data_IF_879094782137
#
_entry.id   IF_879094782137
#
_cell.length_a   1.000
_cell.length_b   1.000
_cell.length_c   1.000
_cell.angle_alpha   90.00
_cell.angle_beta   90.00
_cell.angle_gamma   90.00
#
_symmetry.space_group_name_H-M   'P 1'
#
loop_
_entity.id
_entity.type
_entity.pdbx_description
1 polymer ?
#
# COMPACT_ATOMS: atom_id res chain seq x y z
N UNK A 1 2.42 -5.30 15.30
CA UNK A 1 1.79 -5.06 16.20
C UNK A 1 2.45 -4.00 16.94
N UNK A 2 4.29 -3.90 16.52
CA UNK A 2 5.06 -2.87 16.76
C UNK A 2 4.78 -1.58 16.07
N UNK A 3 4.39 -1.65 14.58
CA UNK A 3 3.60 -0.14 13.85
C UNK A 3 2.72 -0.23 14.07
N UNK A 4 1.47 -0.48 15.06
CA UNK A 4 0.40 0.28 15.56
C UNK A 4 0.38 0.86 17.01
N UNK A 5 1.54 0.82 17.75
CA UNK A 5 1.59 1.17 18.80
C UNK A 5 2.13 2.77 18.31
N UNK A 6 3.52 2.61 17.10
CA UNK A 6 3.66 3.80 17.20
C UNK A 6 3.13 4.79 16.48
N UNK A 7 2.52 4.11 15.79
CA UNK A 7 1.09 5.15 14.93
C UNK A 7 -0.01 5.65 16.15
N UNK A 8 -0.26 5.22 17.17
CA UNK A 8 -1.34 6.12 18.06
C UNK A 8 -0.41 6.47 19.22
N UNK A 9 0.82 6.36 19.12
CA UNK A 9 1.65 7.55 20.04
C UNK A 9 2.19 9.28 18.73
N UNK A 10 2.09 8.77 17.65
CA UNK A 10 2.45 9.72 16.38
C UNK A 10 1.19 10.38 16.86
N UNK A 11 0.17 9.52 16.44
CA UNK A 11 -1.44 10.24 16.86
C UNK A 11 -1.75 11.26 17.92
N UNK A 12 -1.77 10.75 18.92
CA UNK A 12 -1.38 11.68 19.91
C UNK A 12 -0.63 12.16 20.18
N UNK A 13 0.22 12.47 19.98
CA UNK A 13 1.08 13.75 19.98
C UNK A 13 0.59 14.61 19.28
N UNK A 14 0.23 14.33 17.83
CA UNK A 14 -0.25 15.12 17.01
C UNK A 14 -1.41 15.77 17.75
N UNK A 15 -2.27 15.21 18.07
CA UNK A 15 -3.75 15.34 18.71
C UNK A 15 -3.38 16.71 20.13
N UNK A 16 -2.56 16.15 20.92
CA UNK A 16 -2.32 16.79 22.02
C UNK A 16 -1.42 18.39 21.63
N UNK A 17 -0.39 18.56 20.60
CA UNK A 17 0.09 19.37 19.59
C UNK A 17 -0.59 20.49 19.04
N UNK A 18 -1.59 19.91 18.30
CA UNK A 18 -2.80 20.71 17.95
C UNK A 18 -3.24 21.33 19.19
N UNK A 19 -3.82 20.49 19.62
CA UNK A 19 -4.83 21.02 21.24
C UNK A 19 -3.99 22.16 21.44
N UNK A 20 -2.87 22.13 21.71
CA UNK A 20 -1.62 22.92 22.34
C UNK A 20 -1.75 24.30 21.45
N UNK A 21 -1.91 24.39 20.20
CA UNK A 21 -2.11 25.59 19.56
C UNK A 21 -2.87 25.43 19.63
N UNK A 22 -4.51 25.15 19.40
CA UNK A 22 -5.62 25.79 19.37
C UNK A 22 -5.60 26.91 20.97
N UNK A 23 -5.75 25.86 22.24
CA UNK A 23 -5.98 26.61 22.94
C UNK A 23 -4.91 28.25 23.73
N UNK A 24 -3.53 27.97 22.97
CA UNK A 24 -2.72 29.40 23.01
C UNK A 24 -3.17 30.19 21.94
N UNK A 25 -3.96 29.81 21.20
CA UNK A 25 -3.82 30.96 19.95
C UNK A 25 -5.45 31.45 20.46
N UNK A 26 -6.10 30.83 21.13
CA UNK A 26 -7.22 31.56 21.72
C UNK A 26 -7.38 32.29 22.77
N UNK A 27 -5.60 32.57 23.44
CA UNK A 27 -5.02 33.57 24.58
C UNK A 27 -5.74 32.58 25.99
N UNK A 28 -6.32 31.38 25.60
CA UNK A 28 -6.28 30.87 27.18
C UNK A 28 -5.19 30.24 27.92
N UNK A 29 -4.91 30.88 29.08
CA UNK A 29 -3.95 30.88 30.01
C UNK A 29 -4.25 29.16 30.90
N UNK A 30 -2.84 28.38 30.72
CA UNK A 30 -3.23 27.51 31.60
C UNK A 30 -1.81 26.86 32.40
N UNK A 31 -1.71 27.10 33.17
CA UNK A 31 -0.45 26.61 34.01
C UNK A 31 0.54 25.22 34.08
N UNK A 32 0.19 24.27 33.16
CA UNK A 32 1.04 23.11 32.79
C UNK A 32 1.29 23.19 31.35
N UNK A 33 0.78 23.66 30.60
CA UNK A 33 1.49 24.40 29.17
C UNK A 33 2.66 24.85 29.35
N UNK A 34 3.34 25.81 29.44
CA UNK A 34 3.88 26.50 29.09
C UNK A 34 5.46 25.86 29.46
N UNK A 35 5.89 25.27 30.65
CA UNK A 35 6.85 24.81 30.97
C UNK A 35 7.18 23.53 29.80
N UNK A 36 6.61 22.80 29.28
CA UNK A 36 6.87 21.55 28.33
C UNK A 36 6.67 22.25 26.57
N UNK A 37 6.11 23.72 26.38
CA UNK A 37 5.16 24.08 25.77
C UNK A 37 6.25 23.48 24.15
N UNK A 38 7.62 23.88 24.48
CA UNK A 38 8.82 23.58 23.31
C UNK A 38 8.58 22.25 22.89
N UNK A 39 9.02 21.25 23.70
CA UNK A 39 9.20 19.82 23.51
C UNK A 39 7.87 19.35 23.09
N UNK A 40 6.85 19.38 23.34
CA UNK A 40 5.63 19.42 22.50
C UNK A 40 5.24 19.42 21.20
N UNK A 41 6.17 20.79 21.01
CA UNK A 41 6.08 21.53 19.55
C UNK A 41 6.53 20.53 18.48
N UNK A 42 8.12 20.39 19.01
CA UNK A 42 9.01 19.80 18.59
C UNK A 42 8.92 18.57 18.42
N UNK A 43 8.58 17.38 19.37
CA UNK A 43 7.96 16.09 19.05
C UNK A 43 6.78 16.12 17.71
N UNK A 44 5.85 16.95 17.86
CA UNK A 44 4.62 17.04 17.07
C UNK A 44 5.32 17.65 15.73
N UNK A 45 6.11 18.61 15.51
CA UNK A 45 6.64 18.91 14.60
C UNK A 45 7.35 17.72 13.83
N UNK A 46 8.41 16.85 14.55
CA UNK A 46 9.13 15.52 14.33
C UNK A 46 7.64 14.56 13.30
N UNK A 47 6.86 14.14 14.76
CA UNK A 47 5.51 13.55 14.50
C UNK A 47 5.17 13.45 12.91
N UNK A 48 4.76 15.12 12.88
CA UNK A 48 4.10 15.52 11.33
C UNK A 48 4.92 14.90 9.90
N UNK A 49 6.46 15.76 10.39
CA UNK A 49 7.55 15.27 9.22
C UNK A 49 7.52 13.76 8.60
N UNK A 50 7.30 12.68 9.84
CA UNK A 50 7.86 11.91 9.21
C UNK A 50 6.29 11.21 8.84
N UNK A 51 5.13 11.46 9.20
CA UNK A 51 3.53 11.04 8.43
C UNK A 51 4.01 11.17 6.85
N UNK A 52 4.53 12.82 6.99
CA UNK A 52 4.26 13.31 5.48
C UNK A 52 5.46 12.82 4.29
N UNK A 53 6.33 12.18 5.03
CA UNK A 53 7.08 11.31 4.47
C UNK A 53 6.90 9.81 4.08
N UNK A 54 5.85 9.40 4.46
CA UNK A 54 4.98 8.07 4.79
C UNK A 54 4.24 7.83 3.24
N UNK A 55 4.49 6.99 2.01
CA UNK A 55 3.50 7.26 0.80
C UNK A 55 1.79 6.79 1.90
N UNK A 56 2.00 5.92 2.50
CA UNK A 56 1.05 4.99 3.20
C UNK A 56 -0.28 6.62 3.59
N UNK A 57 0.50 7.00 4.01
CA UNK A 57 -0.61 8.40 4.76
C UNK A 57 -1.19 9.44 3.61
N UNK A 58 -0.54 9.12 2.89
CA UNK A 58 -1.85 9.70 1.40
C UNK A 58 -2.67 8.92 1.07
N UNK A 59 -2.15 7.72 0.44
CA UNK A 59 -2.34 6.64 -0.21
C UNK A 59 -2.59 5.09 0.39
N UNK A 60 -3.85 4.62 1.97
CA UNK A 60 -3.69 4.52 2.58
C UNK A 60 -4.14 2.75 2.03
N UNK A 61 -4.61 3.22 0.68
CA UNK A 61 -5.05 1.79 -0.03
C UNK A 61 -3.79 0.70 -0.66
N UNK A 62 -2.53 1.78 -0.56
CA UNK A 62 -1.37 0.85 -0.81
C UNK A 62 -0.81 0.29 0.55
N UNK A 63 -1.24 0.50 1.53
CA UNK A 63 -0.38 0.04 2.73
C UNK A 63 -0.87 -1.33 3.06
N UNK A 64 -0.82 -1.64 4.05
CA UNK A 64 -1.21 -3.53 5.19
C UNK A 64 -2.91 -3.09 4.82
N UNK A 65 -3.59 -4.34 4.35
CA UNK A 65 -4.96 -4.05 4.61
C UNK A 65 -5.66 -5.19 5.39
N UNK A 66 -7.07 -5.49 6.36
CA UNK A 66 -7.42 -6.47 6.71
C UNK A 66 -8.30 -7.09 5.65
N UNK A 67 -7.92 -8.15 5.73
CA UNK A 67 -8.69 -8.85 4.33
C UNK A 67 -9.10 -10.47 4.93
N UNK A 68 -9.97 -10.98 4.96
CA UNK A 68 -10.24 -12.78 5.44
C UNK A 68 -9.81 -13.31 4.53
N UNK A 69 -8.35 -14.04 4.90
CA UNK A 69 -7.58 -15.12 3.86
C UNK A 69 -8.45 -16.06 2.89
N UNK A 70 -9.31 -16.42 3.66
CA UNK A 70 -10.51 -17.47 2.92
C UNK A 70 -11.40 -17.33 2.55
N UNK A 71 -11.33 -15.76 1.75
CA UNK A 71 -12.63 -15.11 0.74
C UNK A 71 -11.52 -15.17 -0.52
N UNK A 72 -10.34 -15.09 -0.10
CA UNK A 72 -9.17 -14.88 -1.72
C UNK A 72 -9.51 -16.47 -2.05
N UNK A 73 -9.58 -16.62 -3.45
CA UNK A 73 -9.86 -18.37 -3.86
C UNK A 73 -8.55 -18.15 -4.59
N UNK A 74 -7.75 -19.37 -5.41
CA UNK A 74 -6.84 -19.36 -5.99
C UNK A 74 -7.78 -19.18 -7.75
N UNK A 75 -6.73 -18.21 -8.35
CA UNK A 75 -7.73 -18.60 -10.09
C UNK A 75 -6.35 -17.52 -10.38
N UNK A 76 -6.37 -18.40 -11.86
CA UNK A 76 -5.86 -17.80 -12.64
C UNK A 76 -6.29 -17.51 -14.60
N UNK A 77 -5.59 -16.17 -14.83
CA UNK A 77 -6.21 -15.31 -15.84
C UNK A 77 -6.07 -16.37 -16.91
N UNK A 78 -7.60 -16.46 -18.05
CA UNK A 78 -8.01 -17.43 -18.56
C UNK A 78 -6.79 -17.81 -20.06
N UNK A 79 -6.59 -16.19 -20.46
CA UNK A 79 -5.50 -16.20 -21.36
C UNK A 79 -3.70 -16.03 -20.81
N UNK A 80 -3.35 -16.73 -18.87
CA UNK A 80 -2.25 -16.35 -18.96
C UNK A 80 -1.02 -16.98 -19.91
N UNK A 81 0.25 -16.93 -20.39
CA UNK A 81 0.82 -17.22 -20.95
C UNK A 81 2.70 -16.67 -20.56
N UNK A 82 2.49 -15.47 -19.34
CA UNK A 82 3.94 -15.30 -18.85
C UNK A 82 3.79 -16.01 -17.54
N UNK A 83 5.00 -16.58 -16.95
CA UNK A 83 5.06 -17.34 -15.70
C UNK A 83 6.48 -15.90 -14.74
N UNK A 84 6.09 -16.15 -13.41
CA UNK A 84 7.01 -15.18 -13.04
C UNK A 84 7.05 -15.90 -11.49
N UNK A 85 8.34 -16.26 -11.11
CA UNK A 85 8.18 -17.04 -9.36
C UNK A 85 8.66 -15.48 -8.93
N UNK A 86 7.94 -15.53 -7.38
CA UNK A 86 8.08 -14.68 -6.20
C UNK A 86 8.41 -15.27 -5.38
N UNK A 87 9.12 -14.81 -4.36
CA UNK A 87 9.61 -15.13 -3.20
C UNK A 87 8.97 -14.31 -1.90
N UNK A 88 8.36 -15.17 -1.26
CA UNK A 88 7.54 -14.68 -0.19
C UNK A 88 7.65 -14.75 1.37
N UNK A 89 6.94 -13.61 2.26
CA UNK A 89 7.07 -13.96 3.25
C UNK A 89 6.89 -15.05 4.09
N UNK A 90 7.35 -15.22 5.44
CA UNK A 90 7.32 -16.84 5.62
C UNK A 90 6.03 -16.84 6.14
N UNK A 91 4.34 -16.10 6.23
CA UNK A 91 3.72 -16.13 6.90
C UNK A 91 2.79 -15.78 5.81
N UNK A 92 3.28 -15.60 4.71
CA UNK A 92 2.37 -15.73 3.10
C UNK A 92 1.49 -17.62 2.66
N UNK A 93 0.40 -16.99 2.70
CA UNK A 93 -0.68 -18.41 2.33
C UNK A 93 -1.01 -17.96 0.51
N UNK A 94 -1.07 -17.16 0.47
CA UNK A 94 -1.25 -16.62 -1.36
C UNK A 94 -0.54 -14.78 -1.70
N UNK A 95 -0.62 -14.89 -3.23
CA UNK A 95 0.02 -13.88 -3.56
C UNK A 95 -1.28 -13.44 -4.68
N UNK A 96 -2.17 -12.66 -4.42
CA UNK A 96 -3.10 -11.65 -4.96
C UNK A 96 -2.60 -10.79 -6.27
N UNK A 97 -2.93 -10.87 -7.20
CA UNK A 97 -1.89 -9.82 -8.59
C UNK A 97 -3.12 -9.40 -9.53
N UNK A 98 -1.78 -8.53 -10.24
CA UNK A 98 -3.14 -7.83 -10.52
C UNK A 98 -1.98 -7.51 -12.32
N UNK A 99 -2.39 -7.02 -13.50
CA UNK A 99 -1.89 -5.85 -14.25
C UNK A 99 -2.53 -5.49 -14.99
N UNK A 100 -2.30 -4.70 -15.88
CA UNK A 100 -2.77 -4.26 -17.07
C UNK A 100 -3.13 -5.06 -18.42
N UNK A 101 -4.58 -4.85 -18.80
CA UNK A 101 -4.47 -5.65 -20.16
C UNK A 101 -3.77 -5.85 -20.94
N UNK A 102 -3.86 -6.90 -21.59
CA UNK A 102 -3.06 -6.75 -23.27
C UNK A 102 -3.62 -5.73 -24.00
N UNK A 103 -2.79 -5.56 -25.30
CA UNK A 103 -2.88 -4.18 -25.78
C UNK A 103 -1.87 -4.13 -27.25
N UNK A 104 -1.70 -3.86 -28.41
CA UNK A 104 -0.90 -3.32 -29.03
C UNK A 104 -0.15 -2.77 -29.36
N UNK A 105 -0.88 -1.27 -28.71
CA UNK A 105 -0.44 -0.08 -28.11
C UNK A 105 -0.89 0.55 -26.85
N UNK A 106 0.00 1.29 -26.10
CA UNK A 106 -0.12 2.13 -24.87
C UNK A 106 -1.50 2.46 -24.66
N UNK A 107 -1.98 2.30 -23.35
CA UNK A 107 -3.34 2.71 -23.05
C UNK A 107 -3.12 4.03 -22.56
N UNK A 108 -4.19 4.68 -22.37
CA UNK A 108 -4.37 6.11 -22.41
C UNK A 108 -4.35 6.74 -21.13
N UNK A 109 -4.55 5.74 -20.27
CA UNK A 109 -4.73 5.61 -18.43
C UNK A 109 -5.39 4.76 -17.86
N UNK A 110 -5.28 4.94 -16.84
CA UNK A 110 -5.14 3.84 -15.96
C UNK A 110 -6.73 3.09 -16.06
N UNK A 111 -7.42 3.89 -16.14
CA UNK A 111 -9.13 3.11 -16.02
C UNK A 111 -9.23 2.25 -17.97
N UNK A 112 -8.92 2.91 -18.65
CA UNK A 112 -8.68 1.36 -20.04
C UNK A 112 -7.92 0.60 -19.86
N UNK A 113 -6.87 0.66 -18.82
CA UNK A 113 -5.56 -0.22 -18.75
C UNK A 113 -6.35 -1.18 -18.07
N UNK A 114 -6.93 -0.95 -17.19
CA UNK A 114 -7.61 -2.22 -16.13
C UNK A 114 -9.18 -2.50 -16.64
N UNK A 115 -9.70 -2.27 -17.39
CA UNK A 115 -10.81 -2.39 -17.82
C UNK A 115 -11.12 -4.23 -17.86
N UNK A 116 -12.71 -4.25 -17.21
CA UNK A 116 -12.92 -5.51 -16.91
C UNK A 116 -11.87 -6.50 -16.61
N UNK A 117 -11.16 -6.06 -16.11
CA UNK A 117 -10.09 -6.77 -15.03
C UNK A 117 -10.05 -8.05 -15.69
N UNK A 118 -9.58 -8.63 -16.62
CA UNK A 118 -9.16 -10.09 -17.61
C UNK A 118 -7.79 -10.33 -16.83
N UNK A 119 -6.66 -9.36 -16.34
CA UNK A 119 -5.47 -9.56 -15.94
C UNK A 119 -5.35 -9.72 -14.77
N UNK A 120 -5.84 -10.71 -13.90
CA UNK A 120 -6.04 -10.95 -12.41
C UNK A 120 -6.03 -12.42 -12.12
N UNK A 121 -5.15 -12.26 -10.68
CA UNK A 121 -5.01 -13.94 -10.31
C UNK A 121 -4.75 -13.85 -8.42
N UNK A 122 -4.50 -15.35 -8.17
CA UNK A 122 -4.52 -15.34 -6.83
C UNK A 122 -3.62 -16.54 -7.01
N UNK A 123 -2.22 -16.69 -6.81
CA UNK A 123 -1.66 -17.79 -6.39
C UNK A 123 -1.15 -18.74 -5.21
N UNK A 124 -1.12 -19.65 -4.95
CA UNK A 124 -0.71 -20.37 -3.68
C UNK A 124 0.88 -19.91 -3.43
N UNK A 125 1.18 -20.40 -2.30
CA UNK A 125 2.51 -20.06 -1.70
C UNK A 125 3.17 -21.49 -1.05
N UNK A 126 4.00 -22.25 -1.57
CA UNK A 126 4.39 -23.36 -1.46
C UNK A 126 5.82 -23.14 -1.16
N UNK A 127 6.50 -23.77 -0.23
CA UNK A 127 7.93 -23.67 -0.32
C UNK A 127 8.57 -22.33 -0.44
N UNK A 128 7.91 -20.54 0.18
CA UNK A 128 8.52 -19.94 0.79
C UNK A 128 8.12 -19.02 -0.73
N UNK A 129 7.29 -19.55 -1.93
CA UNK A 129 7.58 -18.91 -3.17
C UNK A 129 6.08 -19.11 -3.81
N UNK A 130 5.62 -17.98 -4.54
CA UNK A 130 4.39 -18.39 -5.82
C UNK A 130 4.49 -18.13 -7.36
N UNK A 131 4.21 -18.81 -7.70
CA UNK A 131 4.35 -18.83 -9.54
C UNK A 131 3.21 -17.80 -9.76
N UNK A 132 3.22 -17.18 -10.83
CA UNK A 132 2.27 -16.41 -11.01
C UNK A 132 2.16 -16.20 -12.27
N UNK A 133 1.19 -16.30 -12.93
CA UNK A 133 0.43 -16.69 -14.40
C UNK A 133 0.01 -15.33 -14.80
N UNK A 134 -0.02 -15.04 -15.89
CA UNK A 134 -0.45 -13.46 -16.22
C UNK A 134 -0.32 -13.49 -17.81
N UNK A 135 -0.97 -12.34 -18.33
CA UNK A 135 -0.70 -11.87 -19.12
C UNK A 135 0.04 -10.49 -19.41
N UNK A 136 0.79 -10.69 -20.60
CA UNK A 136 1.95 -9.19 -20.84
C UNK A 136 1.31 -8.15 -20.68
N UNK A 137 1.27 -7.25 -19.62
CA UNK A 137 1.14 -5.84 -19.49
C UNK A 137 1.29 -5.18 -20.66
N UNK A 138 0.53 -4.17 -20.61
CA UNK A 138 0.67 -3.06 -21.68
C UNK A 138 0.80 -1.60 -20.53
N UNK A 139 1.91 -1.33 -21.74
CA UNK A 139 1.88 0.26 -20.70
C UNK A 139 0.90 1.22 -20.58
N UNK A 140 1.21 2.13 -19.82
CA UNK A 140 -0.25 3.14 -19.84
C UNK A 140 0.48 4.41 -19.17
N UNK A 141 -0.15 5.58 -19.84
CA UNK A 141 0.03 6.57 -19.18
C UNK A 141 -0.41 7.34 -17.58
N UNK A 142 0.17 7.91 -16.74
CA UNK A 142 -0.57 8.18 -15.64
C UNK A 142 0.35 9.81 -15.23
N UNK A 143 -0.78 10.62 -15.52
CA UNK A 143 -0.56 11.99 -15.21
C UNK A 143 0.88 12.45 -16.19
N UNK A 144 0.51 11.99 -17.50
CA UNK A 144 1.65 12.64 -18.09
C UNK A 144 2.86 11.54 -18.54
N UNK A 145 3.13 10.65 -17.30
CA UNK A 145 3.94 9.72 -17.54
C UNK A 145 3.94 8.51 -18.04
N UNK A 146 4.48 8.06 -19.11
CA UNK A 146 4.19 6.63 -20.00
C UNK A 146 4.85 5.46 -18.82
N UNK A 147 4.20 4.63 -17.69
CA UNK A 147 4.55 3.36 -17.40
C UNK A 147 4.92 2.43 -18.09
N UNK A 148 6.63 2.13 -17.57
CA UNK A 148 6.77 0.52 -18.19
C UNK A 148 5.95 -0.73 -17.97
N UNK A 149 6.03 -1.81 -18.36
CA UNK A 149 5.19 -3.02 -18.07
C UNK A 149 5.42 -3.31 -16.96
N UNK A 150 4.48 -3.52 -15.74
CA UNK A 150 4.26 -4.15 -14.50
C UNK A 150 2.69 -4.53 -14.21
N UNK A 151 3.18 -5.68 -13.21
CA UNK A 151 2.39 -6.19 -12.20
C UNK A 151 2.06 -5.83 -11.11
N UNK A 152 1.19 -5.73 -10.39
CA UNK A 152 1.02 -5.31 -8.61
C UNK A 152 0.19 -6.40 -7.94
N UNK A 153 1.13 -6.69 -6.91
CA UNK A 153 1.08 -7.95 -6.18
C UNK A 153 0.90 -7.45 -4.50
N UNK A 154 0.10 -8.47 -4.00
CA UNK A 154 0.04 -8.18 -2.49
C UNK A 154 0.25 -10.18 -1.92
N UNK A 155 0.77 -9.95 -1.15
CA UNK A 155 0.60 -11.07 -0.38
C UNK A 155 -0.08 -11.07 0.85
N UNK A 156 -0.94 -12.53 0.99
CA UNK A 156 -1.96 -12.50 2.06
C UNK A 156 -1.16 -14.06 3.32
N UNK A 157 -1.41 -13.00 4.18
CA UNK A 157 -0.95 -13.79 5.67
C UNK A 157 -1.87 -14.71 6.16
N UNK A 158 -1.98 -15.87 7.03
CA UNK A 158 -2.67 -16.45 7.60
C UNK A 158 -3.56 -15.26 8.60
N UNK A 159 -2.81 -14.35 8.93
CA UNK A 159 -3.37 -13.87 10.25
C UNK A 159 -4.98 -12.31 10.11
N UNK A 160 -5.02 -12.79 8.46
CA UNK A 160 -6.40 -12.34 7.55
C UNK A 160 -5.82 -10.86 7.50
N UNK A 161 -4.46 -11.02 6.86
CA UNK A 161 -3.81 -9.39 6.82
C UNK A 161 -3.53 -9.75 4.82
N UNK A 162 -3.72 -8.87 4.48
CA UNK A 162 -2.74 -8.17 3.10
C UNK A 162 -1.74 -7.08 3.11
N UNK A 163 -0.54 -7.96 2.95
CA UNK A 163 0.60 -6.73 2.72
C UNK A 163 0.32 -6.01 1.88
N UNK A 164 1.18 -4.64 2.26
CA UNK A 164 1.18 -3.52 1.00
C UNK A 164 1.54 -4.11 -0.46
N UNK A 165 0.63 -2.98 -1.24
CA UNK A 165 0.79 -3.45 -3.19
C UNK A 165 2.46 -3.54 -3.39
N UNK A 166 2.74 -4.12 -3.79
CA UNK A 166 4.10 -4.00 -4.38
C UNK A 166 4.27 -4.24 -5.90
N UNK A 167 5.27 -3.97 -6.35
CA UNK A 167 4.89 -3.89 -7.79
C UNK A 167 6.41 -4.56 -8.22
N UNK A 168 6.28 -5.38 -9.21
CA UNK A 168 6.60 -5.92 -10.19
C UNK A 168 6.99 -5.61 -11.27
N UNK A 169 8.35 -5.17 -12.29
CA UNK A 169 8.38 -4.87 -13.48
C UNK A 169 8.37 -6.01 -13.94
N UNK A 170 8.26 -6.06 -15.81
CA UNK A 170 8.00 -7.36 -16.23
C UNK A 170 8.84 -6.62 -17.72
N UNK A 171 9.20 -7.67 -18.40
CA UNK A 171 9.77 -7.61 -19.97
C UNK A 171 8.75 -8.44 -20.64
N UNK A 172 8.38 -8.08 -21.80
CA UNK A 172 7.62 -8.46 -22.94
C UNK A 172 7.51 -7.41 -23.72
#
# INVERSE_FOLDING_TARGET
MQSAIVHIIIVGLLFLGSLHLLVTSAGIKYSIGTRYAREIAILTGMAGIYLSSQRDFYLPFLGSAVYPYNLVKTTIPKDAHLKVVIHCDTDATKVVYWGANEGAVPFKDPQSAYKDTPNVGVAEVSDGSALLEFMCPQRYNVRGKLLDRHIHYRMVHDNGMLGPVKTLKVNC
#
